data_IF_284714737707
#
_entry.id   IF_284714737707
#
_cell.length_a   1.000
_cell.length_b   1.000
_cell.length_c   1.000
_cell.angle_alpha   90.00
_cell.angle_beta   90.00
_cell.angle_gamma   90.00
#
_symmetry.space_group_name_H-M   'P 1'
#
loop_
_entity.id
_entity.type
_entity.pdbx_description
1 polymer ?
#
# COMPACT_ATOMS: atom_id res chain seq x y z
N UNK A 1 26.08 -12.53 8.61
CA UNK A 1 26.06 -12.00 9.46
C UNK A 1 24.38 -11.30 9.93
N UNK A 2 23.65 -11.27 8.46
CA UNK A 2 22.56 -10.83 7.70
C UNK A 2 21.57 -12.08 7.47
N UNK A 3 22.57 -13.24 6.82
CA UNK A 3 21.35 -14.56 7.21
C UNK A 3 21.41 -15.15 8.16
N UNK A 4 22.44 -15.35 9.31
CA UNK A 4 22.16 -15.70 10.42
C UNK A 4 21.37 -15.00 11.39
N UNK A 5 20.97 -13.89 11.41
CA UNK A 5 20.03 -12.83 11.96
C UNK A 5 18.60 -13.62 11.32
N UNK A 6 18.42 -14.13 9.92
CA UNK A 6 17.41 -14.32 9.11
C UNK A 6 17.01 -15.68 9.57
N UNK A 7 17.75 -16.70 9.55
CA UNK A 7 17.88 -18.07 9.77
C UNK A 7 17.45 -17.91 12.05
N UNK A 8 17.66 -17.08 12.36
CA UNK A 8 17.09 -17.40 13.82
C UNK A 8 15.92 -16.52 13.77
N UNK A 9 15.39 -15.65 12.95
CA UNK A 9 14.05 -15.20 12.93
C UNK A 9 14.36 -13.62 13.40
N UNK A 10 15.49 -13.62 14.03
CA UNK A 10 15.55 -12.16 14.82
C UNK A 10 15.22 -10.72 14.06
N UNK A 11 14.57 -10.42 13.47
CA UNK A 11 13.76 -9.57 12.36
C UNK A 11 14.19 -8.00 13.19
N UNK A 12 14.31 -8.59 14.55
CA UNK A 12 15.06 -6.91 14.80
C UNK A 12 16.60 -6.54 14.47
N UNK A 13 17.62 -7.69 14.30
CA UNK A 13 18.80 -7.21 14.25
C UNK A 13 18.93 -7.79 12.76
N UNK A 14 18.37 -8.72 12.39
CA UNK A 14 18.17 -8.47 10.69
C UNK A 14 18.24 -7.16 10.26
N UNK A 15 17.26 -6.24 10.70
CA UNK A 15 16.85 -4.85 10.23
C UNK A 15 17.85 -4.16 10.73
N UNK A 16 18.84 -3.92 11.49
CA UNK A 16 19.50 -3.17 12.02
C UNK A 16 21.00 -3.19 11.05
N UNK A 17 21.31 -4.78 10.91
CA UNK A 17 22.17 -5.26 9.88
C UNK A 17 22.18 -4.83 8.76
N UNK A 18 21.24 -5.18 7.80
CA UNK A 18 20.33 -4.55 6.90
C UNK A 18 21.09 -2.97 6.70
N UNK A 19 20.29 -2.21 7.76
CA UNK A 19 20.27 -0.74 7.78
C UNK A 19 21.44 -0.16 7.97
N UNK A 20 22.54 -0.80 8.63
CA UNK A 20 24.22 -0.49 8.42
C UNK A 20 24.56 -0.82 7.32
N UNK A 21 24.42 -1.46 6.52
CA UNK A 21 25.31 -2.37 5.45
C UNK A 21 24.59 -1.63 4.10
N UNK A 22 23.39 -1.45 4.22
CA UNK A 22 22.69 -1.22 2.59
C UNK A 22 21.72 0.73 3.08
N UNK A 23 21.64 1.09 4.20
CA UNK A 23 21.08 2.59 4.55
C UNK A 23 21.30 3.53 3.99
N UNK A 24 21.22 4.52 4.40
CA UNK A 24 21.33 5.68 3.18
C UNK A 24 22.92 6.11 4.48
N UNK A 25 24.21 6.08 4.28
CA UNK A 25 25.27 7.01 5.04
C UNK A 25 24.74 8.29 5.88
N UNK A 26 23.81 8.65 5.04
CA UNK A 26 23.63 10.19 6.29
C UNK A 26 22.28 9.92 6.31
N UNK A 27 21.42 9.91 8.06
CA UNK A 27 20.66 10.46 8.05
C UNK A 27 19.85 11.60 7.53
N UNK A 28 19.26 12.12 6.65
CA UNK A 28 18.94 13.26 6.61
C UNK A 28 17.08 12.55 6.32
N UNK A 29 16.67 14.22 6.81
CA UNK A 29 15.41 13.78 6.64
C UNK A 29 15.38 13.63 5.03
N UNK A 30 14.10 12.39 4.65
CA UNK A 30 13.69 12.08 2.92
C UNK A 30 13.07 13.12 2.58
N UNK A 31 12.98 14.52 2.78
CA UNK A 31 11.39 15.51 1.83
C UNK A 31 11.05 14.95 1.24
N UNK A 32 10.18 15.01 1.17
CA UNK A 32 8.74 14.45 0.03
C UNK A 32 8.95 15.61 -0.88
N UNK A 33 9.16 15.41 -2.39
CA UNK A 33 8.68 16.65 -3.46
C UNK A 33 7.23 17.06 -3.23
N UNK A 34 6.70 18.32 -3.63
CA UNK A 34 5.15 18.55 -3.42
C UNK A 34 4.86 17.84 -4.97
N UNK A 35 3.54 18.10 -5.52
CA UNK A 35 3.06 17.57 -6.44
C UNK A 35 3.48 18.05 -7.58
N UNK A 36 3.88 19.51 -7.75
CA UNK A 36 4.02 20.58 -8.41
C UNK A 36 5.96 20.18 -8.77
N UNK A 37 6.42 19.75 -8.02
CA UNK A 37 8.03 19.74 -7.96
C UNK A 37 8.78 20.87 -7.28
N UNK A 38 8.02 21.75 -6.70
CA UNK A 38 8.53 23.63 -6.64
C UNK A 38 9.48 23.06 -5.23
N UNK A 39 8.61 22.44 -4.15
CA UNK A 39 8.99 22.44 -3.08
C UNK A 39 9.63 21.24 -2.23
N UNK A 40 10.56 20.88 -1.61
CA UNK A 40 10.74 20.10 -0.53
C UNK A 40 10.20 20.16 0.68
N UNK A 41 9.08 19.01 1.11
CA UNK A 41 8.47 18.84 2.26
C UNK A 41 9.14 17.99 3.16
N UNK A 42 9.53 18.82 4.25
CA UNK A 42 10.20 18.59 5.11
C UNK A 42 9.72 18.44 6.57
N UNK A 43 8.73 19.18 6.75
CA UNK A 43 7.67 18.98 8.24
C UNK A 43 6.24 18.04 8.04
N UNK A 44 6.20 17.28 9.00
CA UNK A 44 5.26 15.95 9.31
C UNK A 44 3.76 16.51 8.47
N UNK A 45 3.58 17.67 9.22
CA UNK A 45 2.14 17.78 8.75
C UNK A 45 2.31 18.28 7.28
N UNK A 46 3.00 18.94 6.91
CA UNK A 46 3.19 19.00 5.39
C UNK A 46 3.15 17.98 4.52
N UNK A 47 3.61 16.82 4.86
CA UNK A 47 3.85 15.22 4.55
C UNK A 47 2.49 14.82 4.82
N UNK A 48 2.15 14.75 5.87
CA UNK A 48 0.79 14.05 6.14
C UNK A 48 -0.46 14.69 5.20
N UNK A 49 -0.64 15.94 4.86
CA UNK A 49 -1.52 16.60 4.41
C UNK A 49 -1.32 16.32 2.70
N UNK A 50 -0.15 15.85 2.02
CA UNK A 50 -0.01 15.43 1.07
C UNK A 50 -0.26 14.79 0.81
N UNK A 51 -0.10 13.51 1.59
CA UNK A 51 -0.13 11.88 1.65
C UNK A 51 -1.88 11.84 1.65
N UNK A 52 -2.78 12.88 2.13
CA UNK A 52 -3.77 12.81 2.48
C UNK A 52 -4.95 13.33 1.23
N UNK A 53 -4.06 14.11 0.43
CA UNK A 53 -4.77 15.12 -0.86
C UNK A 53 -4.57 13.59 -2.41
N UNK A 54 -3.25 13.12 -1.64
CA UNK A 54 -3.08 12.39 -2.55
C UNK A 54 -3.83 10.92 -3.00
N UNK A 55 -3.88 10.78 -1.62
CA UNK A 55 -5.28 8.90 -1.39
C UNK A 55 -6.24 9.91 -1.43
N UNK A 56 -6.82 11.22 -1.63
CA UNK A 56 -7.82 11.31 -1.93
C UNK A 56 -8.20 11.19 -3.57
N UNK A 57 -6.91 12.07 -4.37
CA UNK A 57 -7.45 11.84 -5.66
C UNK A 57 -7.66 10.55 -5.99
N UNK A 58 -6.73 9.87 -5.70
CA UNK A 58 -6.03 8.36 -6.08
C UNK A 58 -7.59 7.38 -6.16
N UNK A 59 -8.22 7.74 -4.70
CA UNK A 59 -9.36 6.80 -4.08
C UNK A 59 -10.66 7.23 -4.91
N UNK A 60 -10.76 8.46 -4.88
CA UNK A 60 -12.17 8.63 -5.65
C UNK A 60 -12.45 9.54 -7.00
N UNK A 61 -11.26 8.98 -7.59
CA UNK A 61 -11.12 9.10 -9.20
C UNK A 61 -12.20 8.45 -9.76
N UNK A 62 -12.99 8.91 -10.49
CA UNK A 62 -13.77 8.49 -11.89
C UNK A 62 -13.18 7.24 -12.17
N UNK A 63 -14.21 6.14 -12.06
CA UNK A 63 -13.15 5.20 -12.52
C UNK A 63 -13.50 5.49 -14.22
N UNK A 64 -12.78 5.19 -15.23
CA UNK A 64 -12.67 5.74 -17.02
C UNK A 64 -12.91 4.15 -16.84
N UNK A 65 -14.06 4.30 -17.19
CA UNK A 65 -14.67 2.04 -17.87
C UNK A 65 -15.10 2.73 -18.51
N UNK A 66 -15.05 1.72 -19.98
CA UNK A 66 -15.84 1.98 -21.00
C UNK A 66 -16.84 0.87 -21.32
N UNK A 67 -18.38 0.85 -21.84
CA UNK A 67 -18.97 -0.15 -21.78
C UNK A 67 -18.43 -1.33 -22.47
N UNK A 68 -17.42 -1.44 -23.41
CA UNK A 68 -16.96 -2.26 -24.34
C UNK A 68 -16.26 -3.29 -23.20
N UNK A 69 -15.37 -2.97 -22.13
CA UNK A 69 -14.18 -3.12 -21.02
C UNK A 69 -15.63 -3.87 -19.78
N UNK A 70 -16.84 -3.33 -19.58
CA UNK A 70 -17.51 -4.18 -19.20
C UNK A 70 -17.81 -5.48 -19.66
N UNK A 71 -18.56 -5.11 -20.81
CA UNK A 71 -18.63 -6.87 -21.55
C UNK A 71 -18.08 -7.92 -22.14
N UNK A 72 -16.77 -7.71 -21.75
CA UNK A 72 -15.54 -8.47 -21.98
C UNK A 72 -15.88 -9.21 -20.36
N UNK A 73 -16.05 -8.50 -19.34
CA UNK A 73 -16.01 -9.37 -17.60
C UNK A 73 -16.79 -10.34 -17.86
N UNK A 74 -15.66 -11.72 -17.45
CA UNK A 74 -16.11 -13.09 -17.92
C UNK A 74 -17.15 -13.07 -16.16
N UNK A 75 -18.95 -13.76 -16.81
CA UNK A 75 -19.37 -13.84 -15.47
C UNK A 75 -19.23 -15.06 -14.75
N UNK A 76 -19.10 -15.10 -13.66
CA UNK A 76 -19.05 -16.13 -12.80
C UNK A 76 -20.26 -16.82 -11.99
N UNK A 77 -21.00 -18.44 -11.82
CA UNK A 77 -21.75 -18.26 -10.91
C UNK A 77 -21.74 -18.16 -10.07
N UNK A 78 -22.99 -17.72 -8.78
CA UNK A 78 -22.70 -17.38 -7.49
C UNK A 78 -22.48 -19.07 -6.82
N UNK A 79 -21.42 -19.00 -6.06
CA UNK A 79 -21.47 -20.25 -5.50
C UNK A 79 -22.09 -19.77 -4.21
N UNK A 80 -23.31 -21.14 -4.48
CA UNK A 80 -24.43 -21.09 -3.01
C UNK A 80 -23.54 -21.75 -2.02
N UNK A 81 -21.55 -22.41 -1.53
CA UNK A 81 -21.71 -22.31 -0.46
C UNK A 81 -20.91 -21.55 0.47
N UNK A 82 -21.04 -19.87 0.04
CA UNK A 82 -21.16 -19.28 0.66
C UNK A 82 -22.22 -18.86 1.87
N UNK A 83 -22.50 -20.00 2.62
CA UNK A 83 -23.54 -20.12 4.11
C UNK A 83 -24.16 -18.85 3.62
N UNK A 84 -25.52 -19.10 3.13
CA UNK A 84 -26.57 -18.81 3.65
C UNK A 84 -27.48 -19.78 3.80
N UNK A 85 -27.66 -20.18 5.64
CA UNK A 85 -28.68 -21.18 6.06
C UNK A 85 -29.83 -21.03 5.42
N UNK A 86 -30.55 -21.62 4.78
CA UNK A 86 -32.12 -21.90 4.39
C UNK A 86 -32.87 -22.01 5.87
N UNK A 87 -33.73 -21.17 5.99
CA UNK A 87 -34.33 -22.06 7.53
C UNK A 87 -35.20 -22.85 6.71
N UNK A 88 -35.27 -24.20 7.53
CA UNK A 88 -35.90 -25.21 7.63
C UNK A 88 -37.62 -25.13 8.18
N UNK A 89 -38.18 -24.66 6.55
CA UNK A 89 -39.58 -24.94 7.20
C UNK A 89 -40.04 -26.38 7.41
N UNK A 90 -40.72 -26.24 8.36
CA UNK A 90 -41.56 -27.58 8.99
C UNK A 90 -43.03 -27.28 9.19
#
# INVERSE_FOLDING_TARGET
>A
MIQGYADQHDMHNFFQATKTTYGPCSTGENPLQSQNGSRLLKDDDAIYLHWKEHFKLLLNREPTISEETLQVIPQRHVVDSLGIHQPSES
#
